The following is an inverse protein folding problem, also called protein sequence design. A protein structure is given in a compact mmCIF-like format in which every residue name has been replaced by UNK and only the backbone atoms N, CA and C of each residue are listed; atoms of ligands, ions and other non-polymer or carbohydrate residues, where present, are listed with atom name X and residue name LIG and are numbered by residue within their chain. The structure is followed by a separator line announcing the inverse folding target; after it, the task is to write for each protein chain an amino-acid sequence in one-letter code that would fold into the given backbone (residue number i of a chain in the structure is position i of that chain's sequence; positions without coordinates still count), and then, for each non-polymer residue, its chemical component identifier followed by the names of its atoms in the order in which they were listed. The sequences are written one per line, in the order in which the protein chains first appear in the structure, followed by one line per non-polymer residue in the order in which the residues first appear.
data_IF_590025789724
#
_entry.id   IF_590025789724
#
_cell.length_a   1.000
_cell.length_b   1.000
_cell.length_c   1.000
_cell.angle_alpha   90.00
_cell.angle_beta   90.00
_cell.angle_gamma   90.00
#
_symmetry.space_group_name_H-M   'P 1'
#
loop_
_entity.id
_entity.type
_entity.pdbx_description
1 polymer ?
#
# COMPACT_ATOMS: atom_id res chain seq x y z
N UNK A 1 17.78 4.57 -37.93
CA UNK A 1 16.45 5.03 -36.84
C UNK A 1 16.89 4.08 -35.63
N UNK A 2 16.58 5.36 -33.98
CA UNK A 2 16.84 4.87 -32.90
C UNK A 2 15.08 4.77 -32.02
N UNK A 3 14.86 3.52 -31.76
CA UNK A 3 13.52 3.31 -31.05
C UNK A 3 13.81 2.75 -29.55
N UNK A 4 13.10 3.55 -28.11
CA UNK A 4 13.06 2.94 -27.14
C UNK A 4 11.88 1.86 -27.45
N UNK A 5 11.87 0.11 -26.88
CA UNK A 5 10.87 -0.65 -26.54
C UNK A 5 10.89 -1.13 -25.36
N UNK A 6 9.55 -1.21 -24.72
CA UNK A 6 9.40 -1.51 -23.82
C UNK A 6 8.60 -2.62 -23.65
N UNK A 7 8.99 -4.21 -23.24
CA UNK A 7 8.44 -5.26 -23.10
C UNK A 7 7.78 -5.54 -22.10
N UNK A 8 6.51 -6.14 -21.44
CA UNK A 8 6.34 -6.50 -20.02
C UNK A 8 5.22 -7.77 -20.01
N UNK A 9 5.23 -8.66 -19.50
CA UNK A 9 3.91 -9.45 -18.91
C UNK A 9 2.90 -9.04 -18.10
N UNK A 10 3.00 -7.92 -17.74
CA UNK A 10 1.58 -7.57 -17.17
C UNK A 10 1.65 -7.95 -15.45
N UNK A 11 2.46 -9.00 -14.95
CA UNK A 11 2.62 -9.48 -13.93
C UNK A 11 4.05 -9.32 -12.92
N UNK A 12 4.19 -8.35 -12.89
CA UNK A 12 5.54 -7.92 -12.00
C UNK A 12 6.76 -7.96 -13.15
N UNK A 13 6.39 -8.17 -14.32
CA UNK A 13 8.33 -8.44 -15.29
C UNK A 13 7.73 -7.57 -16.50
N UNK A 14 9.14 -6.46 -16.74
CA UNK A 14 9.51 -5.37 -17.39
C UNK A 14 10.95 -5.43 -18.24
N UNK A 15 10.81 -5.08 -18.76
CA UNK A 15 11.72 -5.17 -19.83
C UNK A 15 12.60 -3.77 -20.39
N UNK A 16 13.65 -2.95 -20.74
CA UNK A 16 13.57 -1.54 -21.40
C UNK A 16 14.98 -1.83 -22.65
N UNK A 17 14.67 -1.59 -23.55
CA UNK A 17 15.62 -1.42 -24.19
C UNK A 17 15.66 -0.58 -25.94
N UNK A 18 16.85 0.01 -26.12
CA UNK A 18 17.51 0.89 -26.92
C UNK A 18 17.47 0.09 -28.30
N UNK A 19 16.55 -0.10 -29.35
CA UNK A 19 16.76 -0.79 -30.32
C UNK A 19 17.48 0.12 -31.60
N UNK A 20 18.14 -0.42 -32.45
CA UNK A 20 18.68 0.88 -33.59
C UNK A 20 18.47 0.01 -35.30
N UNK A 21 18.32 0.62 -36.45
CA UNK A 21 18.30 -0.09 -37.23
C UNK A 21 18.29 1.07 -38.40
N UNK A 22 18.37 0.41 -39.63
CA UNK A 22 18.63 0.69 -40.69
C UNK A 22 16.70 1.59 -41.57
N UNK A 23 16.09 0.61 -40.90
CA UNK A 23 14.58 1.57 -41.00
C UNK A 23 14.04 0.87 -39.31
N UNK A 24 12.80 1.57 -39.90
CA UNK A 24 12.05 1.59 -38.34
C UNK A 24 11.38 0.11 -37.80
N UNK A 25 11.04 -0.96 -38.84
CA UNK A 25 10.60 -2.34 -38.20
C UNK A 25 11.97 -2.37 -37.41
N UNK A 26 13.14 -2.82 -38.39
CA UNK A 26 14.35 -3.63 -38.15
C UNK A 26 14.48 -2.71 -36.82
N UNK A 27 14.71 -1.40 -36.27
CA UNK A 27 14.90 -0.95 -34.96
C UNK A 27 14.25 -1.41 -33.82
N UNK A 28 12.82 -2.24 -33.84
CA UNK A 28 11.67 -2.46 -32.97
C UNK A 28 11.80 -3.75 -33.04
N UNK A 29 12.38 -4.12 -33.84
CA UNK A 29 12.30 -5.76 -33.89
C UNK A 29 13.42 -6.33 -33.10
N UNK A 30 14.68 -5.30 -33.45
CA UNK A 30 16.40 -5.63 -32.60
C UNK A 30 16.04 -4.87 -31.26
N UNK A 31 15.13 -3.78 -30.84
CA UNK A 31 14.43 -3.33 -29.47
C UNK A 31 13.55 -4.31 -29.05
N UNK A 32 12.80 -5.41 -29.27
CA UNK A 32 12.26 -6.22 -28.66
C UNK A 32 13.31 -6.92 -28.02
N UNK A 33 13.48 -7.45 -29.31
CA UNK A 33 14.38 -8.95 -28.53
C UNK A 33 15.67 -8.82 -27.33
N UNK A 34 16.03 -7.46 -27.79
CA UNK A 34 16.38 -7.36 -26.57
C UNK A 34 16.13 -6.67 -25.33
N UNK A 35 15.26 -5.95 -25.40
CA UNK A 35 14.04 -5.54 -24.12
C UNK A 35 13.78 -6.98 -23.65
N UNK A 36 13.18 -8.02 -24.07
CA UNK A 36 13.03 -9.53 -23.56
C UNK A 36 14.21 -10.15 -22.57
N UNK A 37 15.08 -9.84 -23.38
CA UNK A 37 16.55 -10.35 -22.51
C UNK A 37 16.67 -9.73 -21.71
N UNK A 38 16.50 -8.45 -21.45
CA UNK A 38 16.78 -7.73 -20.18
C UNK A 38 15.82 -7.43 -19.17
N UNK A 39 14.24 -8.71 -19.25
CA UNK A 39 13.71 -8.12 -18.85
C UNK A 39 14.04 -8.48 -17.15
N UNK A 40 13.37 -8.17 -16.00
CA UNK A 40 13.21 -8.01 -14.88
C UNK A 40 11.89 -8.67 -13.91
N UNK A 41 12.09 -9.61 -12.54
CA UNK A 41 10.82 -9.41 -12.00
C UNK A 41 10.68 -8.31 -10.66
N UNK A 42 9.66 -7.59 -10.51
CA UNK A 42 9.33 -6.14 -9.80
C UNK A 42 8.75 -6.80 -8.64
N UNK A 43 9.40 -6.59 -7.81
CA UNK A 43 8.43 -6.80 -5.60
C UNK A 43 7.27 -5.74 -6.16
N UNK A 44 6.13 -6.33 -5.99
CA UNK A 44 5.11 -5.62 -6.43
C UNK A 44 3.94 -5.74 -5.00
N UNK A 45 3.09 -4.91 -4.44
CA UNK A 45 1.89 -5.25 -3.32
C UNK A 45 0.82 -5.29 -3.89
N UNK A 46 0.25 -6.24 -4.36
CA UNK A 46 -0.99 -6.12 -4.96
C UNK A 46 -1.00 -5.57 -5.73
N UNK A 47 -2.02 -4.37 -6.36
CA UNK A 47 -1.79 -3.68 -7.10
C UNK A 47 -0.79 -2.48 -7.61
N UNK A 48 0.14 -1.83 -6.69
CA UNK A 48 1.09 -1.05 -6.55
C UNK A 48 2.04 -1.46 -6.05
N UNK A 49 2.76 -0.34 -5.70
CA UNK A 49 4.14 -0.40 -5.57
C UNK A 49 4.51 -0.72 -3.80
N UNK A 50 5.49 -1.12 -3.69
CA UNK A 50 5.90 -1.27 -2.27
C UNK A 50 5.98 -0.24 -1.22
N UNK A 51 6.39 0.54 -1.80
CA UNK A 51 6.93 2.27 -1.17
C UNK A 51 7.19 3.76 -2.51
N UNK A 52 7.74 4.32 -1.55
CA UNK A 52 7.66 5.52 -2.69
C UNK A 52 9.13 5.26 -3.00
N UNK A 53 9.93 5.83 -3.93
CA UNK A 53 10.74 5.97 -4.76
C UNK A 53 11.16 7.29 -5.51
N UNK A 54 12.10 7.82 -5.07
CA UNK A 54 12.95 8.58 -6.21
C UNK A 54 14.09 8.36 -6.71
N UNK A 55 14.54 7.90 -7.68
CA UNK A 55 15.41 7.19 -8.47
C UNK A 55 15.75 8.61 -9.60
N UNK A 56 16.77 8.92 -9.82
CA UNK A 56 17.91 9.54 -10.80
C UNK A 56 18.45 8.30 -11.79
N UNK A 57 18.36 8.59 -13.18
CA UNK A 57 19.27 7.88 -14.25
C UNK A 57 19.85 9.22 -15.07
N UNK A 58 21.18 9.45 -15.16
CA UNK A 58 21.70 10.07 -15.70
C UNK A 58 21.00 12.26 -15.25
N UNK A 59 19.99 12.53 -16.47
CA UNK A 59 19.83 13.59 -16.71
C UNK A 59 17.67 13.91 -15.96
N UNK A 60 17.73 12.22 -16.28
CA UNK A 60 16.06 11.54 -15.87
C UNK A 60 15.93 11.62 -14.28
N UNK A 61 14.79 11.81 -14.00
CA UNK A 61 14.99 11.99 -11.86
C UNK A 61 13.14 11.58 -12.04
N UNK A 62 12.71 10.24 -11.10
CA UNK A 62 11.67 10.44 -11.70
C UNK A 62 11.34 9.46 -10.01
N UNK A 63 10.20 10.11 -9.24
CA UNK A 63 9.47 9.75 -8.22
C UNK A 63 8.30 8.69 -8.69
N UNK A 64 8.26 7.71 -8.07
CA UNK A 64 7.15 6.81 -7.62
C UNK A 64 6.59 7.02 -6.37
N UNK A 65 5.13 6.72 -6.33
CA UNK A 65 4.28 6.84 -5.18
C UNK A 65 3.56 5.74 -5.39
N UNK A 66 3.55 5.38 -4.47
CA UNK A 66 2.08 4.24 -4.39
C UNK A 66 0.84 4.61 -4.29
N UNK A 67 -0.17 4.22 -4.50
CA UNK A 67 -1.52 5.12 -4.64
C UNK A 67 -2.60 3.47 -4.31
N UNK A 68 -3.94 4.50 -4.08
CA UNK A 68 -4.89 3.20 -3.37
C UNK A 68 -5.44 2.76 -4.57
N UNK A 69 -6.04 1.50 -4.76
CA UNK A 69 -6.56 0.77 -5.58
C UNK A 69 -8.14 1.81 -6.03
N UNK A 70 -8.13 1.80 -7.35
CA UNK A 70 -9.05 2.63 -8.07
C UNK A 70 -8.51 4.21 -8.70
N UNK A 71 -6.90 3.91 -8.27
CA UNK A 71 -6.54 5.49 -8.57
C UNK A 71 -5.98 5.49 -10.09
N UNK A 72 -5.50 4.45 -10.57
CA UNK A 72 -5.06 4.20 -11.90
C UNK A 72 -3.85 4.32 -11.72
N UNK A 73 -2.97 4.63 -13.28
CA UNK A 73 -1.47 4.95 -13.32
C UNK A 73 -1.60 6.51 -13.72
N UNK A 74 -1.38 7.36 -12.82
CA UNK A 74 -1.35 9.12 -13.16
C UNK A 74 0.57 9.03 -13.17
N UNK A 75 1.02 9.04 -14.71
CA UNK A 75 2.23 9.10 -14.79
C UNK A 75 2.62 10.01 -16.21
N UNK A 76 3.01 10.27 -16.21
CA UNK A 76 4.15 11.16 -17.94
C UNK A 76 4.34 9.86 -18.57
N UNK A 77 4.06 10.21 -19.70
CA UNK A 77 3.33 9.29 -20.90
C UNK A 77 4.49 7.88 -21.06
N UNK A 78 5.81 7.93 -21.24
CA UNK A 78 7.00 7.08 -21.39
C UNK A 78 7.10 6.58 -19.54
N UNK A 79 7.11 7.18 -18.95
CA UNK A 79 6.79 6.11 -17.47
C UNK A 79 5.37 5.56 -17.25
N UNK A 80 4.39 6.07 -17.87
CA UNK A 80 2.82 5.27 -17.88
C UNK A 80 3.18 4.38 -18.60
N UNK A 81 4.18 3.72 -19.76
CA UNK A 81 3.76 2.64 -20.24
C UNK A 81 4.62 1.81 -19.86
N UNK A 82 6.20 2.25 -19.00
CA UNK A 82 6.56 1.11 -18.27
C UNK A 82 5.53 0.25 -17.01
N UNK A 83 5.05 1.56 -15.88
CA UNK A 83 4.20 1.03 -15.32
C UNK A 83 3.29 0.13 -15.53
N UNK A 84 2.73 0.41 -16.47
CA UNK A 84 1.68 -0.39 -16.67
C UNK A 84 1.63 -1.99 -17.77
N UNK A 85 2.81 -1.81 -18.02
CA UNK A 85 3.81 -2.92 -19.30
C UNK A 85 4.23 -4.12 -17.94
N UNK A 86 4.78 -2.66 -16.38
CA UNK A 86 5.07 -4.37 -15.34
C UNK A 86 3.48 -4.96 -14.51
N UNK A 87 2.73 -4.78 -14.97
CA UNK A 87 1.19 -4.50 -14.22
C UNK A 87 0.96 -3.98 -13.41
N UNK A 88 1.18 -2.64 -12.79
CA UNK A 88 1.25 -1.85 -12.51
C UNK A 88 -0.18 -0.87 -12.22
N UNK A 89 -1.40 -1.43 -11.26
CA UNK A 89 -2.58 -0.59 -11.83
C UNK A 89 -2.86 0.56 -11.37
N UNK A 90 -2.16 0.72 -9.88
CA UNK A 90 -2.33 2.23 -8.94
C UNK A 90 -1.01 2.60 -8.84
N UNK A 91 -0.54 3.38 -9.00
CA UNK A 91 0.54 4.72 -8.72
C UNK A 91 0.72 5.88 -9.12
N UNK A 92 1.51 6.76 -9.01
CA UNK A 92 1.56 8.25 -9.16
C UNK A 92 3.42 8.10 -9.71
N UNK A 93 2.91 8.97 -10.67
CA UNK A 93 4.48 8.78 -11.11
C UNK A 93 4.73 10.46 -11.45
N UNK A 94 5.57 11.05 -11.21
CA UNK A 94 6.30 12.50 -11.65
C UNK A 94 7.58 12.13 -11.86
N UNK A 95 7.70 12.93 -13.50
CA UNK A 95 9.49 13.06 -14.04
C UNK A 95 9.26 14.85 -13.10
N UNK A 96 10.92 14.86 -12.82
CA UNK A 96 11.56 15.87 -11.85
C UNK A 96 12.34 16.56 -12.50
N UNK A 97 13.70 15.55 -14.03
CA UNK A 97 14.27 15.80 -14.49
C UNK A 97 14.29 16.29 -15.87
N UNK A 98 14.64 15.55 -16.94
CA UNK A 98 14.57 15.53 -18.55
C UNK A 98 13.57 15.46 -18.79
N UNK A 99 12.90 15.83 -20.11
CA UNK A 99 11.75 15.41 -20.62
C UNK A 99 11.84 14.12 -21.63
N UNK A 100 12.66 14.13 -21.88
CA UNK A 100 13.64 12.94 -23.05
C UNK A 100 12.87 11.54 -21.98
N UNK A 101 12.43 11.24 -23.25
CA UNK A 101 11.37 9.92 -23.16
C UNK A 101 12.26 8.51 -22.92
N UNK A 102 13.22 8.40 -23.76
CA UNK A 102 14.55 7.45 -23.61
C UNK A 102 14.99 7.59 -22.36
N UNK A 103 15.75 8.36 -22.03
CA UNK A 103 16.18 8.43 -19.97
C UNK A 103 15.20 7.98 -19.16
N UNK A 104 13.61 8.44 -19.39
CA UNK A 104 12.63 8.71 -18.05
C UNK A 104 12.45 7.46 -18.41
N UNK A 105 12.46 6.32 -19.58
CA UNK A 105 12.17 4.65 -19.15
C UNK A 105 12.61 4.21 -18.77
N UNK A 106 14.07 4.24 -18.77
CA UNK A 106 15.25 3.60 -18.18
C UNK A 106 15.16 4.16 -16.93
N UNK A 107 14.98 4.88 -16.30
CA UNK A 107 14.93 5.38 -15.00
C UNK A 107 13.70 5.31 -14.17
N UNK A 108 12.86 4.89 -14.75
CA UNK A 108 11.53 3.84 -14.43
C UNK A 108 11.81 2.56 -14.01
N UNK A 109 12.68 1.75 -15.15
CA UNK A 109 13.01 0.59 -14.98
C UNK A 109 13.91 0.39 -14.00
N UNK A 110 14.78 1.20 -13.86
CA UNK A 110 15.60 1.33 -12.69
C UNK A 110 15.17 1.18 -11.70
N UNK A 111 14.07 2.29 -11.43
CA UNK A 111 13.39 2.61 -9.79
C UNK A 111 12.68 1.19 -9.75
N UNK A 112 11.96 0.32 -10.49
CA UNK A 112 11.62 -0.56 -10.39
C UNK A 112 12.11 -1.91 -10.11
N UNK A 113 12.98 -1.73 -10.42
CA UNK A 113 14.30 -2.90 -10.32
C UNK A 113 14.69 -2.82 -9.17
N UNK A 114 14.55 -1.71 -8.18
CA UNK A 114 15.24 -1.18 -6.95
C UNK A 114 14.20 -1.15 -5.42
N UNK A 115 12.98 -1.45 -6.05
CA UNK A 115 11.84 -1.91 -4.98
C UNK A 115 12.16 -2.82 -4.41
N UNK A 116 11.80 -3.13 -2.97
CA UNK A 116 12.33 -4.36 -1.82
C UNK A 116 10.88 -4.27 -1.11
N UNK A 117 10.41 -5.40 -1.20
CA UNK A 117 9.26 -5.60 -0.23
C UNK A 117 9.70 -5.69 1.21
N UNK A 118 10.66 -6.24 1.50
CA UNK A 118 11.18 -6.89 2.96
C UNK A 118 10.82 -6.15 3.84
N UNK A 119 11.41 -4.16 4.04
CA UNK A 119 11.08 -3.36 4.84
C UNK A 119 9.55 -3.10 5.31
N UNK A 120 8.79 -2.95 4.06
CA UNK A 120 6.88 -2.88 4.07
C UNK A 120 6.30 -3.49 4.70
N UNK A 121 6.55 -4.97 4.82
CA UNK A 121 6.02 -6.26 5.19
C UNK A 121 6.10 -6.18 6.53
N UNK A 122 7.24 -5.98 6.99
CA UNK A 122 7.92 -6.03 8.12
C UNK A 122 7.38 -4.58 9.20
N UNK A 123 7.13 -3.88 8.71
CA UNK A 123 6.44 -2.41 8.71
C UNK A 123 5.01 -2.78 8.59
N UNK A 124 4.76 -3.10 8.27
CA UNK A 124 2.80 -3.32 8.13
C UNK A 124 2.66 -4.71 8.96
N UNK A 125 3.20 -5.68 9.17
CA UNK A 125 2.96 -6.50 10.25
C UNK A 125 3.61 -6.20 11.38
N UNK A 126 4.18 -5.24 12.25
CA UNK A 126 4.34 -4.58 13.23
C UNK A 126 3.03 -3.65 13.18
N UNK A 127 2.90 -3.18 12.26
CA UNK A 127 1.80 -2.14 12.32
C UNK A 127 -0.27 -2.65 12.29
N UNK A 128 0.04 -3.78 11.90
CA UNK A 128 -1.10 -4.83 12.02
C UNK A 128 -1.14 -5.61 13.51
N UNK A 129 0.05 -5.77 13.83
CA UNK A 129 -0.34 -6.48 15.70
C UNK A 129 -0.80 -5.10 16.47
N UNK A 130 -0.02 -4.37 16.48
CA UNK A 130 0.01 -3.02 17.42
C UNK A 130 -1.66 -2.91 17.35
N UNK A 131 -2.25 -2.81 15.83
CA UNK A 131 -3.57 -2.46 15.92
C UNK A 131 -4.59 -3.75 16.61
N UNK A 132 -4.05 -5.10 16.34
CA UNK A 132 -4.97 -5.72 17.08
C UNK A 132 -4.85 -5.99 18.54
N UNK A 133 -3.93 -5.46 19.41
CA UNK A 133 -3.38 -5.25 20.25
C UNK A 133 -4.09 -3.99 20.62
N UNK A 134 -4.10 -2.66 20.31
CA UNK A 134 -4.99 -1.93 21.04
C UNK A 134 -6.64 -2.20 20.97
N UNK A 135 -6.74 -2.92 19.97
CA UNK A 135 -8.63 -3.35 19.82
C UNK A 135 -8.96 -4.44 20.91
N UNK A 136 -7.32 -5.50 21.18
CA UNK A 136 -8.30 -6.17 22.98
C UNK A 136 -7.94 -5.36 23.79
N UNK A 137 -7.22 -4.40 23.84
CA UNK A 137 -6.66 -3.54 25.61
C UNK A 137 -7.97 -2.71 25.28
N UNK A 138 -9.08 -2.34 24.10
CA UNK A 138 -10.00 -1.53 24.61
C UNK A 138 -11.34 -2.81 24.61
N UNK A 139 -11.07 -3.85 23.84
CA UNK A 139 -12.53 -4.84 24.50
C UNK A 139 -12.37 -5.14 26.12
N UNK A 140 -10.95 -5.07 27.23
CA UNK A 140 -10.71 -5.59 28.31
C UNK A 140 -11.49 -4.38 28.74
N UNK A 141 -10.95 -2.97 28.24
CA UNK A 141 -11.01 -2.04 29.13
C UNK A 141 -13.04 -1.97 29.11
N UNK A 142 -13.80 -2.25 28.14
CA UNK A 142 -15.37 -2.63 28.16
C UNK A 142 -15.58 -3.18 29.21
N UNK A 143 -15.29 -4.24 29.19
CA UNK A 143 -15.44 -5.53 29.94
C UNK A 143 -15.69 -5.03 31.39
N UNK A 144 -14.13 -4.59 31.54
CA UNK A 144 -13.91 -3.91 33.00
C UNK A 144 -14.83 -2.64 33.46
N UNK A 145 -15.19 -2.24 32.50
CA UNK A 145 -16.12 -0.96 32.67
C UNK A 145 -17.71 -1.47 33.33
N UNK A 146 -18.07 -2.53 32.76
CA UNK A 146 -19.33 -3.56 32.40
C UNK A 146 -19.65 -4.10 33.34
N UNK A 147 -18.33 -4.67 34.65
CA UNK A 147 -18.30 -5.03 35.42
C UNK A 147 -18.60 -3.99 36.59
N UNK A 148 -17.94 -3.61 36.83
CA UNK A 148 -18.24 -1.97 37.27
C UNK A 148 -19.58 -1.31 37.81
N UNK A 149 -20.07 -1.58 36.15
CA UNK A 149 -21.32 -0.45 36.25
C UNK A 149 -22.59 -2.03 36.72
N UNK A 150 -22.42 -3.05 36.52
CA UNK A 150 -23.13 -4.30 36.80
C UNK A 150 -23.16 -4.32 38.63
N UNK A 151 -22.04 -4.22 39.44
CA UNK A 151 -21.69 -4.06 40.90
C UNK A 151 -22.39 -2.62 41.60
N UNK A 152 -21.97 -1.70 40.64
CA UNK A 152 -22.98 -0.62 41.31
C UNK A 152 -24.34 -0.81 40.89
N UNK A 153 -24.53 -1.63 39.65
CA UNK A 153 -26.64 -1.92 39.85
C UNK A 153 -27.10 -2.31 40.97
N UNK A 154 -26.11 -3.30 41.26
CA UNK A 154 -26.51 -4.53 42.58
C UNK A 154 -26.32 -3.81 43.88
N UNK A 155 -25.08 -3.06 43.92
CA UNK A 155 -25.07 -2.75 45.30
C UNK A 155 -26.10 -1.62 45.38
N UNK A 156 -26.73 -0.76 44.73
CA UNK A 156 -27.76 0.06 44.91
C UNK A 156 -29.35 -0.81 44.84
N UNK A 157 -29.55 -1.91 44.12
CA UNK A 157 -30.56 -2.21 43.97
C UNK A 157 -30.99 -3.47 45.88
N UNK A 158 -29.63 -3.66 46.18
CA UNK A 158 -29.64 -4.34 47.98
C UNK A 158 -29.82 -3.14 48.72
N UNK A 159 -29.13 -1.80 48.68
CA UNK A 159 -29.28 -1.18 49.68
C UNK A 159 -30.65 -0.07 49.55
N UNK A 160 -31.66 -0.39 48.20
CA UNK A 160 -33.31 0.10 48.01
C UNK A 160 -34.20 -1.11 48.63
N UNK A 161 -33.41 -1.90 48.35
CA UNK A 161 -34.06 -3.65 49.03
C UNK A 161 -34.31 -3.21 50.65
N UNK A 162 -33.37 -3.15 51.17
CA UNK A 162 -32.83 -3.03 52.84
C UNK A 162 -34.00 -1.79 53.59
N UNK A 163 -33.93 -1.03 52.98
CA UNK A 163 -34.89 0.23 53.10
C UNK A 163 -36.20 -0.11 53.08
N UNK A 164 -36.33 -0.90 52.07
CA UNK A 164 -37.74 -1.05 51.72
C UNK A 164 -38.97 -1.79 53.41
N UNK A 165 -37.81 -2.66 52.87
CA UNK A 165 -38.09 -4.05 54.70
C UNK A 165 -37.90 -3.49 56.01
N UNK A 166 -37.25 -2.39 55.94
CA UNK A 166 -36.89 -1.51 56.92
C UNK A 166 -38.21 -1.10 57.18
N UNK A 167 -38.61 -0.12 56.20
CA UNK A 167 -40.17 0.88 56.80
C UNK A 167 -41.40 -0.02 56.83
N UNK A 168 -41.77 -1.48 56.11
CA UNK A 168 -42.61 -2.92 55.93
C UNK A 168 -42.65 -3.00 57.75
N UNK A 169 -41.51 -3.56 58.85
CA UNK A 169 -41.19 -3.65 59.89
C UNK A 169 -41.40 -2.79 60.43
N UNK A 170 -41.51 -1.13 60.40
CA UNK A 170 -42.06 -0.24 61.27
C UNK A 170 -43.58 0.23 61.45
N UNK A 171 -44.03 -0.06 60.12
CA UNK A 171 -45.49 -0.10 59.97
C UNK A 171 -46.01 -1.62 60.81
N UNK A 172 -45.58 -2.63 60.75
CA UNK A 172 -46.43 -3.56 61.18
C UNK A 172 -46.39 -3.75 62.97
N UNK A 173 -44.96 -2.64 63.56
CA UNK A 173 -45.24 -2.65 65.05
C UNK A 173 -45.80 -1.26 65.65
N UNK A 174 -46.94 -0.66 64.89
CA UNK A 174 -47.48 0.23 65.46
C UNK A 174 -48.94 -0.39 65.32
N UNK A 175 -49.44 -1.27 65.33
CA UNK A 175 -50.76 -2.03 65.36
C UNK A 175 -50.91 -2.57 66.32
#
# INVERSE_FOLDING_TARGET
FSTVVVVGDRKGSVGVALGRGSDVKGAIDQGERLAAKKMKKIELVGDTIPHEILHKHGAAKVLLRPARTGTGVIAGSSVRTVLELAGIDNVYGKILGTQEANSNAYCTFEALVKLRKGRVLEKMQIMRERVHIKEEMDKEKQIREDKKRKEKKQKRREESGGKKLVKKNKVSKKK
#
